data_IF_217107618809
#
_entry.id   IF_217107618809
#
_cell.length_a   1.000
_cell.length_b   1.000
_cell.length_c   1.000
_cell.angle_alpha   90.00
_cell.angle_beta   90.00
_cell.angle_gamma   90.00
#
_symmetry.space_group_name_H-M   'P 1'
#
loop_
_entity.id
_entity.type
_entity.pdbx_description
1 polymer ?
#
# COMPACT_ATOMS: atom_id res chain seq x y z
N UNK A 1 25.32 23.90 0.85
CA UNK A 1 23.83 24.45 0.62
C UNK A 1 22.78 23.92 0.73
N UNK A 2 21.44 24.80 0.93
CA UNK A 2 20.26 24.25 1.77
C UNK A 2 19.42 24.30 1.53
N UNK A 3 18.52 23.13 1.10
CA UNK A 3 16.89 23.40 0.14
C UNK A 3 16.04 23.38 1.60
N UNK A 4 15.14 24.12 1.76
CA UNK A 4 14.26 24.36 2.58
C UNK A 4 12.99 24.28 2.44
N UNK A 5 11.82 23.06 2.75
CA UNK A 5 10.55 22.55 2.25
C UNK A 5 9.77 22.72 3.47
N UNK A 6 8.81 23.97 2.97
CA UNK A 6 7.61 24.54 3.56
C UNK A 6 6.20 23.41 3.28
N UNK A 7 5.56 22.89 4.29
CA UNK A 7 4.41 22.58 3.97
C UNK A 7 3.00 23.50 4.31
N UNK A 8 3.31 24.73 3.25
CA UNK A 8 2.54 25.31 3.34
C UNK A 8 2.70 26.41 1.82
N UNK A 9 1.40 27.44 1.21
CA UNK A 9 1.70 28.38 0.71
C UNK A 9 0.68 29.33 0.35
N UNK A 10 1.47 30.47 0.62
CA UNK A 10 1.44 32.06 0.93
C UNK A 10 1.39 32.75 -0.32
N UNK A 11 0.55 33.22 -1.41
CA UNK A 11 0.17 33.62 -2.07
C UNK A 11 0.60 34.78 -2.33
N UNK A 12 2.00 35.30 -3.07
CA UNK A 12 2.41 36.74 -3.69
C UNK A 12 3.52 36.73 -2.62
N UNK A 13 3.67 35.98 -1.64
CA UNK A 13 4.91 36.27 -0.64
C UNK A 13 6.30 36.00 -1.46
N UNK A 14 7.63 36.32 -0.90
CA UNK A 14 8.77 36.45 -1.60
C UNK A 14 8.96 34.97 -1.26
N UNK A 15 8.39 34.14 -0.52
CA UNK A 15 8.81 32.71 0.26
C UNK A 15 8.18 32.34 1.20
N UNK A 16 8.11 31.13 1.11
CA UNK A 16 7.46 30.33 2.30
C UNK A 16 8.27 30.75 4.20
N UNK A 17 7.37 30.53 5.54
CA UNK A 17 7.78 30.73 6.17
C UNK A 17 8.99 30.37 6.60
N UNK A 18 9.37 29.07 6.80
CA UNK A 18 10.38 28.75 7.15
C UNK A 18 11.61 28.95 6.51
N UNK A 19 11.24 28.59 5.12
CA UNK A 19 12.68 29.24 4.06
C UNK A 19 12.74 30.98 4.07
N UNK A 20 11.72 31.60 4.53
CA UNK A 20 12.38 32.83 4.96
C UNK A 20 13.13 33.13 6.33
N UNK A 21 12.81 32.29 7.17
CA UNK A 21 13.74 32.39 8.85
C UNK A 21 15.23 31.85 8.16
N UNK A 22 15.14 31.05 7.75
CA UNK A 22 16.38 30.49 7.30
C UNK A 22 17.26 31.31 6.53
N UNK A 23 17.06 32.02 5.11
CA UNK A 23 17.57 32.98 4.82
C UNK A 23 18.33 34.35 5.83
N UNK A 24 16.85 34.73 6.56
CA UNK A 24 17.16 36.02 7.47
C UNK A 24 18.72 35.45 8.42
N UNK A 25 18.35 34.26 8.65
CA UNK A 25 19.23 33.43 9.90
C UNK A 25 20.83 33.92 8.79
N UNK A 26 20.84 33.64 8.03
CA UNK A 26 22.01 34.04 6.99
C UNK A 26 22.50 35.26 5.99
N UNK A 27 21.26 36.26 6.54
CA UNK A 27 21.67 37.64 5.77
C UNK A 27 22.78 38.58 6.58
N UNK A 28 23.49 38.98 5.57
CA UNK A 28 24.71 39.41 5.63
C UNK A 28 26.06 38.72 6.18
N UNK A 29 25.95 37.26 6.54
CA UNK A 29 27.05 36.41 6.57
C UNK A 29 27.87 36.30 5.81
N UNK A 30 29.25 36.70 6.07
CA UNK A 30 30.14 35.58 5.25
C UNK A 30 30.37 34.69 5.14
N UNK A 31 30.80 34.09 3.83
CA UNK A 31 30.44 32.28 2.91
C UNK A 31 28.55 31.56 3.21
N UNK A 32 27.85 32.44 3.37
CA UNK A 32 26.62 31.95 3.58
C UNK A 32 26.05 31.06 2.39
N UNK A 33 25.37 29.60 3.01
CA UNK A 33 24.94 28.74 2.08
C UNK A 33 24.09 29.44 0.69
N UNK A 34 24.24 28.62 -0.35
CA UNK A 34 23.38 29.08 -1.43
C UNK A 34 21.97 28.11 -0.76
N UNK A 35 20.71 29.01 -0.52
CA UNK A 35 19.20 28.48 0.30
C UNK A 35 18.18 28.27 -1.06
N UNK A 36 17.54 27.37 -1.20
CA UNK A 36 16.80 27.25 -1.75
C UNK A 36 15.80 26.72 -1.37
N UNK A 37 14.46 27.26 -1.57
CA UNK A 37 12.75 26.82 -1.00
C UNK A 37 12.09 25.75 -1.96
N UNK A 38 11.03 25.26 -1.26
CA UNK A 38 10.58 24.26 -2.12
C UNK A 38 9.31 23.81 -1.51
N UNK A 39 8.05 23.68 -2.12
CA UNK A 39 6.50 23.73 -1.51
C UNK A 39 6.59 21.90 -1.80
N UNK A 40 5.71 21.26 0.15
CA UNK A 40 5.50 19.59 -0.34
C UNK A 40 4.56 19.58 0.40
N UNK A 41 3.81 18.67 0.37
CA UNK A 41 2.72 17.68 1.41
C UNK A 41 1.87 18.16 1.37
N UNK A 42 0.81 19.22 0.80
CA UNK A 42 -0.36 20.24 0.92
C UNK A 42 -1.61 19.31 0.85
N UNK A 43 -2.21 19.58 1.53
CA UNK A 43 -3.63 18.57 1.85
C UNK A 43 -2.91 17.16 1.70
N UNK A 44 -1.92 16.71 2.53
CA UNK A 44 -1.81 15.40 2.49
C UNK A 44 -1.62 14.41 1.06
N UNK A 45 -0.93 15.31 0.42
CA UNK A 45 -0.37 14.84 -0.96
C UNK A 45 0.95 13.65 -0.31
N UNK A 46 0.84 12.84 -1.35
CA UNK A 46 1.92 12.48 -0.67
C UNK A 46 3.66 12.29 -1.03
N UNK A 47 4.61 12.42 -0.09
CA UNK A 47 6.02 13.02 0.33
C UNK A 47 7.12 11.50 -0.02
N UNK A 48 7.01 10.67 -1.01
CA UNK A 48 7.62 9.91 -1.11
C UNK A 48 9.12 10.02 -1.01
N UNK A 49 10.09 9.40 -0.73
CA UNK A 49 11.49 9.40 -1.19
C UNK A 49 11.98 10.02 -1.99
N UNK A 50 11.83 9.21 -2.96
CA UNK A 50 11.74 9.85 -4.63
C UNK A 50 12.02 11.10 -5.03
N UNK A 51 10.50 11.44 -4.48
CA UNK A 51 10.33 13.17 -4.51
C UNK A 51 11.64 13.64 -3.81
N UNK A 52 11.90 13.46 -2.65
CA UNK A 52 12.84 13.94 -1.69
C UNK A 52 14.82 13.47 -2.28
N UNK A 53 14.49 12.83 -3.20
CA UNK A 53 15.70 12.54 -3.82
C UNK A 53 16.12 13.25 -4.94
N UNK A 54 14.71 13.96 -5.64
CA UNK A 54 14.69 14.90 -6.31
C UNK A 54 15.25 16.22 -6.23
N UNK A 55 15.09 16.47 -4.72
CA UNK A 55 15.49 18.02 -3.89
C UNK A 55 16.95 17.77 -3.75
N UNK A 56 17.43 16.09 -3.30
CA UNK A 56 18.75 16.48 -3.19
C UNK A 56 19.69 16.69 -4.53
N UNK A 57 19.03 16.23 -5.70
CA UNK A 57 19.27 16.37 -7.27
C UNK A 57 19.49 17.88 -7.25
N UNK A 58 18.51 18.42 -7.36
CA UNK A 58 18.58 20.07 -7.78
C UNK A 58 19.30 20.71 -7.18
N UNK A 59 19.56 20.34 -5.51
CA UNK A 59 20.57 21.02 -4.76
C UNK A 59 22.14 20.65 -5.61
N UNK A 60 22.04 19.63 -5.84
CA UNK A 60 23.86 19.55 -6.78
C UNK A 60 23.36 20.45 -8.11
N UNK A 61 22.63 20.56 -8.77
CA UNK A 61 22.90 21.48 -10.05
C UNK A 61 23.64 22.27 -10.33
N UNK A 62 24.61 23.05 -11.04
CA UNK A 62 25.31 24.10 -10.62
C UNK A 62 24.32 25.40 -10.58
N UNK A 63 23.19 25.27 -10.46
CA UNK A 63 22.16 26.41 -10.45
C UNK A 63 20.87 25.77 -10.11
N UNK A 64 20.50 25.38 -8.83
CA UNK A 64 19.70 25.27 -8.28
C UNK A 64 18.12 25.61 -8.36
N UNK A 65 17.27 25.14 -8.75
CA UNK A 65 16.39 25.86 -9.16
C UNK A 65 15.31 26.20 -7.61
N UNK A 66 15.19 27.71 -7.36
CA UNK A 66 14.35 28.39 -6.24
C UNK A 66 12.84 28.01 -6.15
N UNK A 67 12.13 27.59 -5.07
CA UNK A 67 10.70 28.32 -5.13
C UNK A 67 10.01 27.14 -5.72
N UNK A 68 10.72 25.56 -5.87
CA UNK A 68 9.89 24.52 -6.45
C UNK A 68 8.91 23.84 -5.55
N UNK A 69 8.73 22.89 -6.58
CA UNK A 69 7.05 21.87 -5.90
C UNK A 69 7.75 20.86 -5.92
N UNK A 70 7.42 19.54 -5.19
CA UNK A 70 7.61 18.21 -5.34
C UNK A 70 5.99 17.61 -5.09
N UNK A 71 6.16 16.51 -6.00
CA UNK A 71 4.77 15.77 -5.95
C UNK A 71 3.74 16.20 -6.78
N UNK A 72 3.60 17.05 -7.85
CA UNK A 72 3.04 17.70 -8.89
C UNK A 72 3.43 17.83 -9.74
N UNK A 73 3.17 18.14 -11.00
CA UNK A 73 3.85 18.19 -12.62
C UNK A 73 2.69 19.26 -12.57
N UNK A 74 3.83 20.65 -12.71
CA UNK A 74 3.62 21.82 -13.23
C UNK A 74 3.88 22.25 -14.31
N UNK A 75 2.83 22.08 -15.08
CA UNK A 75 3.96 22.50 -16.20
C UNK A 75 2.48 24.09 -17.00
N UNK A 76 2.45 24.70 -15.82
CA UNK A 76 2.01 26.00 -16.23
C UNK A 76 2.79 27.18 -15.51
N UNK A 77 3.48 26.99 -14.35
CA UNK A 77 4.46 27.74 -13.65
C UNK A 77 5.74 26.96 -13.52
N UNK A 78 5.81 25.64 -13.92
CA UNK A 78 6.88 25.57 -14.31
C UNK A 78 8.05 25.18 -13.32
N UNK A 79 7.29 24.96 -11.80
CA UNK A 79 7.62 25.07 -10.61
C UNK A 79 8.05 23.48 -9.99
N UNK A 80 7.43 22.74 -10.58
CA UNK A 80 7.58 21.72 -9.94
C UNK A 80 9.03 20.75 -10.62
N UNK A 81 9.79 19.84 -9.65
CA UNK A 81 10.68 18.88 -9.86
C UNK A 81 10.26 17.73 -10.51
N UNK A 82 11.31 17.10 -11.60
CA UNK A 82 11.35 16.32 -12.04
C UNK A 82 10.31 14.87 -11.51
N UNK A 83 9.52 14.07 -11.41
CA UNK A 83 8.94 12.82 -11.29
C UNK A 83 9.96 11.72 -11.39
N UNK A 84 10.31 10.96 -10.56
CA UNK A 84 11.30 9.42 -10.44
C UNK A 84 10.49 8.49 -10.36
N UNK A 85 10.86 7.55 -10.65
CA UNK A 85 10.67 6.23 -10.19
C UNK A 85 10.76 5.65 -8.68
N UNK A 86 9.67 5.36 -8.12
CA UNK A 86 9.42 4.85 -6.56
C UNK A 86 10.56 3.73 -6.13
N UNK A 87 11.62 4.39 -5.17
CA UNK A 87 12.45 2.61 -4.93
C UNK A 87 12.24 2.70 -3.55
N UNK A 88 12.15 1.25 -3.37
CA UNK A 88 12.47 0.26 -2.19
C UNK A 88 13.34 1.21 -1.10
N UNK A 89 12.73 1.83 -0.28
CA UNK A 89 13.79 2.10 0.85
C UNK A 89 13.48 1.45 2.11
N UNK A 90 13.38 0.05 2.14
CA UNK A 90 13.26 -0.93 3.26
C UNK A 90 14.82 -1.66 3.08
N UNK A 91 15.69 -1.99 4.28
CA UNK A 91 16.41 -3.18 4.75
C UNK A 91 15.70 -3.94 4.15
N UNK A 92 16.48 -5.55 3.94
CA UNK A 92 15.55 -7.19 3.52
C UNK A 92 14.52 -7.56 4.60
N UNK A 93 14.72 -7.04 5.85
CA UNK A 93 13.32 -7.09 6.67
C UNK A 93 12.62 -6.48 6.83
N UNK A 94 11.95 -5.43 6.09
CA UNK A 94 10.89 -4.71 5.73
C UNK A 94 9.91 -5.44 4.96
N UNK A 95 9.02 -5.83 4.99
CA UNK A 95 7.92 -6.27 4.25
C UNK A 95 7.11 -5.27 4.58
N UNK A 96 6.33 -5.02 3.10
CA UNK A 96 5.25 -3.79 2.51
C UNK A 96 4.17 -4.60 1.94
N UNK A 97 2.82 -4.40 2.45
CA UNK A 97 1.68 -4.75 1.82
C UNK A 97 0.43 -3.92 1.58
N UNK A 98 -0.18 -4.43 0.66
CA UNK A 98 -0.95 -3.30 0.36
C UNK A 98 -2.20 -3.96 -0.05
N UNK A 99 -3.75 -3.81 0.59
CA UNK A 99 -4.70 -4.57 0.30
C UNK A 99 -5.86 -3.08 0.02
N UNK A 100 -6.43 -3.90 -0.91
CA UNK A 100 -7.71 -2.81 -1.70
C UNK A 100 -9.05 -3.49 -1.30
N UNK A 101 -9.52 -2.93 -0.79
CA UNK A 101 -11.07 -3.37 -0.37
C UNK A 101 -12.17 -2.25 -0.41
N UNK A 102 -13.58 -2.46 -0.32
CA UNK A 102 -14.29 -1.59 -0.32
C UNK A 102 -15.02 -1.00 1.23
N UNK A 103 -15.69 -0.21 1.05
CA UNK A 103 -16.01 0.69 2.17
C UNK A 103 -17.26 -0.11 2.59
N UNK A 104 -16.97 -0.85 4.38
CA UNK A 104 -17.98 -1.75 5.11
C UNK A 104 -17.35 -3.31 4.48
N UNK A 105 -16.70 -3.71 3.49
CA UNK A 105 -16.30 -5.22 3.02
C UNK A 105 -15.52 -5.55 4.34
N UNK A 106 -14.99 -4.87 5.33
CA UNK A 106 -13.99 -5.72 6.68
C UNK A 106 -12.53 -5.56 6.55
N UNK A 107 -12.02 -5.07 5.19
CA UNK A 107 -10.82 -5.24 4.95
C UNK A 107 -10.21 -4.27 6.11
N UNK A 108 -10.25 -3.17 6.20
CA UNK A 108 -9.71 -2.35 7.19
C UNK A 108 -9.55 -3.03 8.47
N UNK A 109 -10.38 -3.57 8.71
CA UNK A 109 -10.74 -3.66 9.93
C UNK A 109 -9.90 -5.44 10.25
N UNK A 110 -9.96 -6.33 9.31
CA UNK A 110 -8.98 -7.32 9.35
C UNK A 110 -7.37 -6.85 9.22
N UNK A 111 -7.46 -6.04 8.48
CA UNK A 111 -6.08 -5.71 8.58
C UNK A 111 -5.09 -4.81 9.88
N UNK A 112 -6.17 -4.03 10.76
CA UNK A 112 -6.03 -3.65 12.01
C UNK A 112 -5.76 -4.57 12.83
N UNK A 113 -6.51 -5.49 13.03
CA UNK A 113 -6.12 -6.93 13.83
C UNK A 113 -4.76 -7.87 12.75
N UNK A 114 -4.38 -7.83 11.75
CA UNK A 114 -3.60 -8.61 11.37
C UNK A 114 -2.38 -7.70 11.95
N UNK A 115 -2.10 -6.75 11.50
CA UNK A 115 -1.32 -6.05 12.56
C UNK A 115 -1.08 -5.93 13.99
N UNK A 116 -1.94 -5.90 14.88
CA UNK A 116 -2.11 -6.30 16.11
C UNK A 116 -1.24 -7.65 15.87
N UNK A 117 -2.02 -8.47 15.61
CA UNK A 117 -1.32 -10.41 15.53
C UNK A 117 0.30 -10.10 15.58
N UNK A 118 0.28 -9.59 14.56
CA UNK A 118 1.76 -9.59 13.83
C UNK A 118 2.37 -9.05 15.23
N UNK A 119 2.63 -7.51 15.88
CA UNK A 119 3.22 -6.71 17.14
C UNK A 119 3.11 -7.20 18.13
N UNK A 120 2.15 -8.18 18.65
CA UNK A 120 2.08 -8.67 20.10
C UNK A 120 2.86 -10.33 20.07
N UNK A 121 2.89 -10.67 19.20
CA UNK A 121 3.64 -12.13 18.90
C UNK A 121 4.46 -12.11 17.85
N UNK A 122 5.27 -11.10 17.58
CA UNK A 122 6.95 -10.58 17.20
C UNK A 122 7.35 -9.55 18.00
N UNK A 123 8.73 -10.00 18.03
CA UNK A 123 9.57 -8.40 17.80
C UNK A 123 9.80 -7.36 16.87
N UNK A 124 8.56 -7.37 15.78
CA UNK A 124 8.67 -6.57 14.41
C UNK A 124 7.82 -5.53 14.75
N UNK A 125 8.73 -4.35 14.50
CA UNK A 125 7.98 -3.19 14.49
C UNK A 125 6.84 -2.64 13.61
N UNK A 126 5.49 -2.72 13.61
CA UNK A 126 4.11 -2.65 13.14
C UNK A 126 3.53 -1.34 12.38
N UNK A 127 3.19 -0.75 11.26
CA UNK A 127 3.02 0.05 10.91
C UNK A 127 1.47 -0.21 10.05
N UNK A 128 0.34 0.63 10.07
CA UNK A 128 -0.82 0.86 9.31
C UNK A 128 -0.89 2.26 9.10
N UNK A 129 -1.38 2.21 7.44
CA UNK A 129 -1.89 3.43 7.17
C UNK A 129 -3.18 2.94 6.56
N UNK A 130 -4.29 3.99 6.63
CA UNK A 130 -5.14 3.59 5.89
C UNK A 130 -6.03 5.22 4.95
N UNK A 131 -6.01 4.67 3.55
CA UNK A 131 -6.70 5.84 2.51
C UNK A 131 -8.37 4.82 2.43
N UNK A 132 -8.68 5.93 2.89
CA UNK A 132 -10.79 6.21 2.30
C UNK A 132 -11.12 7.07 1.51
N UNK A 133 -11.50 6.49 0.64
CA UNK A 133 -12.54 7.71 -0.32
C UNK A 133 -13.16 8.33 0.72
N UNK A 134 -13.65 9.67 -0.25
CA UNK A 134 -14.44 10.47 0.25
C UNK A 134 -15.98 10.07 0.68
N UNK A 135 -16.51 8.91 0.13
CA UNK A 135 -17.65 8.33 0.34
C UNK A 135 -18.28 7.79 1.30
N UNK A 136 -19.01 7.58 2.17
CA UNK A 136 -19.15 6.88 3.50
C UNK A 136 -19.27 5.64 3.51
N UNK A 137 -20.03 5.15 2.28
CA UNK A 137 -20.24 3.78 2.01
C UNK A 137 -19.75 3.57 0.67
N UNK A 138 -19.55 2.07 0.19
CA UNK A 138 -18.99 1.55 -1.17
C UNK A 138 -17.92 2.41 -1.38
N UNK A 139 -17.11 3.14 -0.88
CA UNK A 139 -16.23 4.25 -1.59
C UNK A 139 -14.51 2.82 -1.28
N UNK A 140 -13.78 3.41 -2.25
CA UNK A 140 -12.51 2.95 -1.94
C UNK A 140 -11.97 2.95 -1.19
N UNK A 141 -11.18 1.69 -0.93
CA UNK A 141 -10.03 1.63 0.77
C UNK A 141 -8.96 1.40 -0.08
N UNK A 142 -7.65 1.98 0.82
CA UNK A 142 -6.62 1.07 0.10
C UNK A 142 -5.49 0.83 1.63
N UNK A 143 -4.93 -0.05 2.17
CA UNK A 143 -4.65 0.15 3.39
C UNK A 143 -3.11 -0.55 3.40
N UNK A 144 -2.47 -0.09 3.77
CA UNK A 144 -0.55 -0.03 3.47
C UNK A 144 -0.20 -0.27 4.95
N UNK A 145 0.28 -1.88 4.49
CA UNK A 145 1.36 -2.50 6.25
C UNK A 145 2.32 -2.43 6.06
N UNK A 146 3.24 -2.17 7.02
CA UNK A 146 4.77 -2.63 7.08
C UNK A 146 4.64 -2.95 8.17
N UNK A 147 5.73 -4.37 8.18
CA UNK A 147 6.45 -4.73 9.37
C UNK A 147 7.79 -5.31 8.72
N UNK A 148 8.42 -5.04 10.00
CA UNK A 148 10.31 -5.35 10.49
C UNK A 148 10.40 -5.07 11.23
N UNK A 149 12.43 -5.57 11.40
CA UNK A 149 13.24 -6.08 12.15
C UNK A 149 13.53 -4.54 12.94
N UNK A 150 13.25 -3.69 11.84
CA UNK A 150 13.71 -1.75 12.68
C UNK A 150 12.68 -0.77 12.64
N UNK A 151 12.89 -0.23 13.12
CA UNK A 151 12.33 1.02 13.78
C UNK A 151 11.55 1.49 12.49
N UNK A 152 10.28 1.73 12.03
CA UNK A 152 9.67 1.97 10.66
C UNK A 152 9.52 3.59 10.50
N UNK A 153 10.59 4.23 9.41
CA UNK A 153 10.00 5.93 9.55
C UNK A 153 9.10 6.07 7.93
N UNK A 154 8.85 5.41 7.98
CA UNK A 154 8.33 5.52 6.33
C UNK A 154 7.04 6.01 6.49
N UNK A 155 6.89 7.50 6.46
CA UNK A 155 5.95 8.38 6.97
C UNK A 155 5.20 8.99 5.31
N UNK A 156 5.39 7.88 4.77
CA UNK A 156 4.67 7.57 2.99
C UNK A 156 3.80 6.64 2.75
N UNK A 157 2.93 6.92 1.43
CA UNK A 157 2.22 5.51 1.14
C UNK A 157 2.79 4.04 0.73
N UNK A 158 2.51 2.67 0.59
CA UNK A 158 3.47 1.98 0.03
C UNK A 158 3.44 1.98 -1.15
N UNK A 159 4.06 2.29 -1.76
CA UNK A 159 4.53 2.41 -3.51
C UNK A 159 5.09 1.54 -3.84
N UNK A 160 5.98 0.59 -3.10
CA UNK A 160 6.93 -0.42 -3.46
C UNK A 160 6.28 -1.73 -2.76
N UNK A 161 5.01 -2.45 -2.48
CA UNK A 161 5.30 -3.64 -1.88
C UNK A 161 5.47 -5.22 -2.25
N UNK A 162 5.60 -5.68 -1.30
CA UNK A 162 5.91 -7.10 -1.48
C UNK A 162 4.66 -8.25 -1.60
N UNK A 163 3.26 -7.56 -1.01
CA UNK A 163 2.33 -8.00 -1.65
C UNK A 163 1.42 -7.15 -1.70
N UNK A 164 0.77 -7.95 -2.68
CA UNK A 164 -1.05 -7.00 -2.80
C UNK A 164 -2.04 -7.77 -2.71
N UNK A 165 -3.24 -7.09 -1.92
CA UNK A 165 -4.50 -7.91 -2.22
C UNK A 165 -5.31 -6.70 -3.10
N UNK A 166 -6.19 -7.70 -3.60
CA UNK A 166 -7.46 -7.13 -4.42
C UNK A 166 -8.80 -8.07 -3.75
N UNK A 167 -9.54 -7.14 -2.79
CA UNK A 167 -10.86 -8.36 -2.49
C UNK A 167 -12.00 -7.92 -3.16
N UNK A 168 -11.74 -7.17 -4.34
CA UNK A 168 -13.05 -6.60 -5.43
C UNK A 168 -12.75 -6.95 -6.70
N UNK A 169 -12.56 -7.98 -7.32
CA UNK A 169 -12.65 -8.35 -8.72
C UNK A 169 -12.96 -6.86 -9.69
N UNK A 170 -14.03 -6.23 -9.46
CA UNK A 170 -13.79 -5.17 -10.27
C UNK A 170 -12.91 -3.94 -10.43
N UNK A 171 -11.53 -3.59 -9.40
CA UNK A 171 -10.80 -2.92 -9.21
C UNK A 171 -9.68 -3.48 -10.34
N UNK A 172 -9.82 -4.80 -10.79
CA UNK A 172 -8.49 -4.74 -11.97
C UNK A 172 -8.67 -4.29 -13.06
N UNK A 173 -9.84 -3.41 -13.38
CA UNK A 173 -10.44 -2.82 -14.41
C UNK A 173 -10.42 -1.37 -14.18
N UNK A 174 -10.93 -0.76 -12.91
CA UNK A 174 -10.81 0.33 -12.71
C UNK A 174 -10.14 1.28 -12.06
N UNK A 175 -9.00 0.58 -11.73
CA UNK A 175 -7.84 0.70 -10.60
C UNK A 175 -6.40 0.55 -11.11
N UNK A 176 -5.28 0.79 -11.10
CA UNK A 176 -4.03 0.44 -10.96
C UNK A 176 -3.71 -0.36 -9.95
N UNK A 177 -4.34 -1.61 -9.22
CA UNK A 177 -4.02 -2.41 -8.57
C UNK A 177 -2.91 -2.77 -8.13
N UNK A 178 -1.92 -3.29 -9.26
CA UNK A 178 -0.44 -3.70 -9.36
C UNK A 178 0.79 -2.83 -9.63
N UNK A 179 0.13 -1.19 -9.30
CA UNK A 179 0.92 -0.56 -9.72
C UNK A 179 2.11 -0.34 -8.05
N UNK A 180 3.59 -0.30 -8.40
CA UNK A 180 4.87 -0.81 -7.68
C UNK A 180 4.60 -1.82 -7.35
N UNK A 181 4.15 -3.33 -7.40
CA UNK A 181 4.29 -4.53 -6.80
C UNK A 181 5.83 -4.96 -7.05
N UNK A 182 6.80 -5.03 -6.26
CA UNK A 182 7.62 -6.08 -6.84
C UNK A 182 7.75 -6.81 -7.33
N UNK A 183 9.56 -6.94 -8.28
CA UNK A 183 9.51 -8.15 -8.99
C UNK A 183 9.81 -8.95 -7.70
N UNK A 184 9.33 -10.29 -7.81
CA UNK A 184 8.90 -11.47 -7.28
C UNK A 184 7.89 -11.30 -6.04
N UNK A 185 7.25 -10.11 -6.10
CA UNK A 185 5.95 -9.98 -5.00
C UNK A 185 4.95 -11.13 -5.38
N UNK A 186 3.80 -10.55 -4.51
CA UNK A 186 2.87 -11.99 -4.79
C UNK A 186 1.65 -10.60 -4.70
N UNK A 187 0.45 -11.79 -5.72
CA UNK A 187 -0.65 -11.30 -5.67
C UNK A 187 -1.94 -11.99 -4.98
N UNK A 188 -2.75 -11.41 -4.42
CA UNK A 188 -3.90 -12.63 -3.64
C UNK A 188 -5.14 -11.82 -4.25
N UNK A 189 -5.84 -12.48 -5.25
CA UNK A 189 -7.30 -11.96 -6.13
C UNK A 189 -8.09 -12.63 -5.71
N UNK A 190 -9.62 -12.05 -4.60
CA UNK A 190 -10.36 -12.39 -4.43
C UNK A 190 -11.57 -12.29 -5.58
N UNK A 191 -12.15 -13.52 -6.38
CA UNK A 191 -12.69 -13.61 -7.66
C UNK A 191 -13.49 -14.69 -7.70
N UNK A 192 -14.75 -14.49 -8.47
CA UNK A 192 -15.60 -15.77 -8.70
C UNK A 192 -14.92 -16.83 -9.83
N UNK A 193 -14.20 -15.95 -10.62
CA UNK A 193 -13.50 -16.95 -11.68
C UNK A 193 -12.58 -17.98 -10.93
N UNK A 194 -12.57 -19.53 -12.28
CA UNK A 194 -11.78 -20.28 -11.65
C UNK A 194 -10.86 -20.42 -12.55
N UNK A 195 -9.26 -21.19 -12.54
CA UNK A 195 -9.01 -21.71 -13.57
C UNK A 195 -8.82 -21.02 -14.69
N UNK A 196 -8.54 -21.37 -15.77
CA UNK A 196 -9.31 -21.04 -17.32
C UNK A 196 -9.46 -19.58 -17.16
N UNK A 197 -10.91 -19.40 -16.69
CA UNK A 197 -11.76 -18.22 -16.69
C UNK A 197 -10.91 -17.18 -16.21
N UNK A 198 -10.24 -17.41 -14.98
CA UNK A 198 -9.59 -16.63 -14.36
C UNK A 198 -8.66 -15.82 -15.43
N UNK A 199 -7.98 -16.97 -16.11
CA UNK A 199 -6.55 -15.99 -17.35
C UNK A 199 -7.19 -15.72 -18.26
N UNK A 200 -8.56 -16.02 -18.63
CA UNK A 200 -9.13 -15.52 -19.95
C UNK A 200 -9.46 -13.98 -19.33
N UNK A 201 -10.03 -13.97 -18.16
CA UNK A 201 -10.76 -12.23 -17.58
C UNK A 201 -9.89 -11.04 -17.15
N UNK A 202 -8.34 -11.77 -16.98
CA UNK A 202 -7.73 -10.56 -16.76
C UNK A 202 -7.12 -9.56 -17.85
N UNK A 203 -7.21 -8.22 -17.38
CA UNK A 203 -6.60 -7.81 -18.79
C UNK A 203 -5.31 -8.10 -19.05
N UNK A 204 -4.89 -7.68 -20.34
CA UNK A 204 -3.80 -8.15 -21.02
C UNK A 204 -2.33 -6.88 -20.28
N UNK A 205 -2.61 -5.76 -19.70
CA UNK A 205 -1.36 -5.02 -18.77
C UNK A 205 -1.18 -5.83 -17.30
N UNK A 206 -2.23 -6.17 -16.80
CA UNK A 206 -2.33 -7.27 -15.58
C UNK A 206 -1.38 -8.17 -16.27
N UNK A 207 -1.63 -9.19 -17.14
CA UNK A 207 -0.80 -10.09 -17.64
C UNK A 207 0.56 -10.00 -17.64
N UNK A 208 0.61 -9.15 -18.75
CA UNK A 208 2.42 -8.82 -18.39
C UNK A 208 3.00 -8.38 -17.63
N UNK A 209 2.65 -7.40 -16.51
CA UNK A 209 2.84 -7.36 -15.44
C UNK A 209 3.50 -9.02 -14.75
N UNK A 210 2.43 -9.31 -14.41
CA UNK A 210 2.80 -10.92 -13.97
C UNK A 210 3.98 -11.60 -14.42
N UNK A 211 4.33 -11.73 -15.48
CA UNK A 211 5.30 -12.58 -16.30
C UNK A 211 6.42 -12.06 -16.37
N UNK A 212 6.26 -10.70 -16.42
CA UNK A 212 7.56 -9.46 -16.39
C UNK A 212 8.32 -9.48 -15.22
N UNK A 213 7.31 -9.58 -14.48
CA UNK A 213 7.58 -9.32 -12.78
C UNK A 213 7.86 -10.27 -12.02
N UNK A 214 7.60 -11.79 -12.48
CA UNK A 214 7.60 -12.80 -11.81
C UNK A 214 6.78 -12.93 -10.53
N UNK A 215 5.57 -12.58 -10.93
CA UNK A 215 4.48 -12.56 -9.79
C UNK A 215 4.04 -14.00 -9.56
N UNK A 216 3.99 -14.06 -8.06
CA UNK A 216 3.11 -15.05 -7.74
C UNK A 216 1.57 -14.82 -7.70
N UNK A 217 0.76 -15.45 -8.27
CA UNK A 217 -0.45 -14.99 -8.26
C UNK A 217 -1.20 -15.95 -7.25
N UNK A 218 -2.04 -15.51 -6.85
CA UNK A 218 -2.91 -16.48 -5.88
C UNK A 218 -4.36 -16.10 -5.76
N UNK A 219 -5.47 -16.77 -6.10
CA UNK A 219 -6.67 -16.41 -6.47
C UNK A 219 -7.68 -17.50 -5.36
N UNK A 220 -9.07 -16.86 -4.82
CA UNK A 220 -9.69 -17.23 -3.57
C UNK A 220 -11.30 -16.93 -4.27
N UNK A 221 -11.89 -17.86 -4.12
CA UNK A 221 -13.84 -17.10 -3.94
C UNK A 221 -14.34 -16.80 -2.62
N UNK A 222 -13.62 -16.32 -1.87
CA UNK A 222 -13.93 -15.97 -0.62
C UNK A 222 -15.43 -15.68 -0.21
N UNK A 223 -16.08 -14.87 -1.50
CA UNK A 223 -17.85 -14.83 -1.69
C UNK A 223 -18.38 -15.89 -1.65
N UNK A 224 -18.16 -17.28 -2.24
CA UNK A 224 -19.34 -18.19 -2.12
C UNK A 224 -18.15 -19.15 -1.20
N UNK A 225 -17.20 -19.04 -0.51
CA UNK A 225 -17.05 -19.66 0.68
C UNK A 225 -17.75 -18.97 2.10
N UNK A 226 -17.69 -17.89 1.93
CA UNK A 226 -18.56 -17.04 2.68
C UNK A 226 -19.91 -17.52 3.27
N UNK A 227 -20.66 -17.87 1.70
CA UNK A 227 -22.11 -18.13 1.62
C UNK A 227 -22.13 -19.23 2.23
N UNK A 228 -21.11 -19.94 1.95
CA UNK A 228 -21.30 -21.73 2.43
C UNK A 228 -21.24 -22.16 4.62
N UNK A 229 -20.37 -21.24 4.38
CA UNK A 229 -20.40 -21.00 6.05
C UNK A 229 -21.71 -20.03 6.62
N UNK A 230 -22.14 -19.54 5.98
CA UNK A 230 -23.50 -18.86 6.60
C UNK A 230 -23.35 -17.35 6.72
N UNK A 231 -21.86 -16.50 6.62
CA UNK A 231 -21.69 -15.63 7.04
C UNK A 231 -21.85 -14.91 5.77
N UNK A 232 -22.86 -14.63 4.91
CA UNK A 232 -23.03 -13.89 3.59
C UNK A 232 -21.94 -13.20 3.34
N UNK A 233 -22.00 -12.11 2.77
CA UNK A 233 -20.93 -11.07 2.55
C UNK A 233 -19.74 -10.66 2.58
N UNK A 234 -19.60 -11.78 4.33
CA UNK A 234 -18.62 -11.14 4.86
C UNK A 234 -16.93 -12.34 4.40
N UNK A 235 -16.70 -11.11 3.17
CA UNK A 235 -15.15 -11.96 3.39
C UNK A 235 -13.92 -11.80 3.94
N UNK A 236 -13.63 -11.28 5.03
CA UNK A 236 -12.50 -10.70 5.47
C UNK A 236 -11.86 -11.33 6.48
N UNK A 237 -12.64 -12.13 7.13
CA UNK A 237 -11.71 -13.64 8.03
C UNK A 237 -11.30 -14.51 7.18
N UNK A 238 -11.56 -14.73 5.90
CA UNK A 238 -11.29 -15.41 4.85
C UNK A 238 -9.87 -14.99 4.57
N UNK A 239 -9.85 -13.94 3.85
CA UNK A 239 -9.35 -13.50 3.42
C UNK A 239 -7.89 -12.77 4.48
N UNK A 240 -8.51 -12.78 5.48
CA UNK A 240 -7.41 -12.47 6.57
C UNK A 240 -6.74 -14.03 7.04
N UNK A 241 -6.82 -14.80 6.99
CA UNK A 241 -6.89 -15.82 6.60
C UNK A 241 -5.29 -16.55 5.85
N UNK A 242 -6.07 -15.75 4.57
CA UNK A 242 -5.48 -16.29 3.54
C UNK A 242 -4.12 -15.25 3.74
N UNK A 243 -3.95 -14.39 3.76
CA UNK A 243 -2.89 -13.35 3.66
C UNK A 243 -1.50 -14.02 5.02
N UNK A 244 -1.78 -14.92 6.02
CA UNK A 244 -1.07 -15.32 6.56
C UNK A 244 -0.66 -16.41 6.23
N UNK A 245 -1.26 -17.30 5.68
CA UNK A 245 -0.73 -18.68 5.07
C UNK A 245 0.12 -18.32 4.07
N UNK A 246 -0.37 -17.35 2.87
CA UNK A 246 0.52 -17.20 1.76
C UNK A 246 1.59 -16.04 2.09
N UNK A 247 1.78 -15.68 3.55
CA UNK A 247 3.24 -14.36 3.30
C UNK A 247 3.98 -14.66 4.31
N UNK A 248 3.34 -16.21 5.25
CA UNK A 248 3.44 -16.97 6.66
C UNK A 248 4.91 -15.76 7.53
N UNK A 249 4.39 -14.48 7.11
CA UNK A 249 5.12 -13.29 7.98
C UNK A 249 5.08 -14.07 9.28
N UNK A 250 4.80 -14.70 10.08
CA UNK A 250 4.64 -15.25 11.02
C UNK A 250 4.40 -16.77 10.88
N UNK A 251 4.46 -17.97 11.72
CA UNK A 251 3.74 -19.07 11.68
C UNK A 251 2.56 -19.61 11.88
N UNK A 252 2.13 -19.44 10.33
CA UNK A 252 0.76 -20.25 10.10
C UNK A 252 -0.58 -20.94 11.20
N UNK A 253 0.25 -21.69 12.23
CA UNK A 253 -0.36 -22.48 13.19
C UNK A 253 -0.50 -21.26 14.39
N UNK A 254 0.42 -20.17 14.85
CA UNK A 254 0.05 -19.11 15.65
C UNK A 254 -0.86 -17.57 15.11
N UNK A 255 -0.85 -17.67 13.67
CA UNK A 255 -1.79 -16.87 12.47
C UNK A 255 -3.14 -17.72 13.37
N UNK A 256 -3.29 -18.60 12.65
CA UNK A 256 -4.73 -19.37 13.18
C UNK A 256 -5.08 -19.46 14.08
N UNK A 257 -4.08 -19.73 15.55
CA UNK A 257 -4.81 -19.06 16.55
C UNK A 257 -4.77 -18.19 17.24
N UNK A 258 -4.01 -17.41 17.01
CA UNK A 258 -4.27 -15.77 17.47
C UNK A 258 -5.84 -15.09 16.77
N UNK A 259 -6.28 -15.46 15.73
CA UNK A 259 -7.48 -15.11 14.66
C UNK A 259 -8.47 -15.70 15.63
N UNK A 260 -8.31 -16.86 15.45
CA UNK A 260 -9.21 -17.54 16.66
C UNK A 260 -9.87 -16.95 18.11
N UNK A 261 -8.61 -16.40 18.79
CA UNK A 261 -8.61 -16.24 19.91
C UNK A 261 -9.35 -14.76 19.80
N UNK A 262 -8.78 -13.75 18.90
CA UNK A 262 -9.69 -12.52 18.59
C UNK A 262 -11.34 -12.29 17.60
N UNK A 263 -11.46 -13.88 17.42
CA UNK A 263 -13.12 -14.30 17.02
C UNK A 263 -13.82 -13.97 18.31
N UNK A 264 -13.45 -14.89 19.34
CA UNK A 264 -13.75 -14.78 20.49
C UNK A 264 -14.46 -13.41 21.65
N UNK A 265 -12.78 -12.85 21.42
CA UNK A 265 -13.00 -11.47 21.80
C UNK A 265 -14.03 -10.55 21.03
N UNK A 266 -14.17 -10.69 20.01
CA UNK A 266 -14.91 -9.75 19.33
C UNK A 266 -16.20 -9.73 19.02
N UNK A 267 -16.46 -11.52 19.26
CA UNK A 267 -18.09 -11.82 19.07
C UNK A 267 -18.79 -13.12 19.79
N UNK A 268 -17.87 -12.92 21.00
CA UNK A 268 -18.28 -14.37 22.20
C UNK A 268 -19.57 -13.59 22.63
N UNK A 269 -19.65 -12.19 22.14
CA UNK A 269 -21.35 -11.72 22.88
C UNK A 269 -22.09 -11.97 22.04
N UNK A 270 -22.10 -12.32 20.93
CA UNK A 270 -22.98 -12.53 19.77
C UNK A 270 -23.81 -13.97 19.57
N UNK A 271 -23.13 -14.77 20.10
CA UNK A 271 -23.67 -16.55 20.36
C UNK A 271 -22.14 -17.33 19.78
N UNK A 272 -22.43 -18.37 20.49
CA UNK A 272 -21.61 -19.54 19.45
C UNK A 272 -21.84 -19.86 17.98
N UNK A 273 -22.70 -19.77 17.61
CA UNK A 273 -22.88 -20.09 16.27
C UNK A 273 -22.32 -19.17 15.37
N UNK A 274 -22.07 -17.48 15.89
CA UNK A 274 -21.38 -16.50 15.10
C UNK A 274 -20.03 -16.82 15.14
N UNK A 275 -19.36 -17.46 16.41
CA UNK A 275 -18.05 -17.61 16.49
C UNK A 275 -17.27 -18.77 15.52
N UNK A 276 -18.33 -20.48 15.61
CA UNK A 276 -18.24 -21.12 15.20
C UNK A 276 -18.35 -20.71 13.27
N UNK A 277 -19.02 -19.88 12.86
CA UNK A 277 -18.96 -19.71 11.35
C UNK A 277 -17.50 -19.21 11.41
N UNK A 278 -17.01 -18.06 12.02
CA UNK A 278 -16.14 -17.51 11.60
C UNK A 278 -14.60 -18.13 11.58
N UNK A 279 -14.86 -19.36 12.90
CA UNK A 279 -13.88 -20.71 12.88
C UNK A 279 -13.52 -21.41 11.76
N UNK A 280 -14.51 -21.69 11.12
CA UNK A 280 -14.58 -21.98 9.45
C UNK A 280 -13.97 -21.24 8.52
N UNK A 281 -14.10 -19.98 9.00
CA UNK A 281 -13.66 -19.02 7.86
C UNK A 281 -12.44 -18.78 7.98
N UNK A 282 -11.55 -18.76 8.94
CA UNK A 282 -10.23 -19.30 8.67
C UNK A 282 -9.96 -20.55 8.41
N UNK A 283 -10.25 -21.35 8.84
CA UNK A 283 -9.84 -22.99 8.34
C UNK A 283 -9.83 -22.70 6.92
N UNK A 284 -11.08 -22.37 6.34
CA UNK A 284 -11.29 -22.09 4.44
C UNK A 284 -10.45 -21.39 4.39
N UNK A 285 -9.53 -20.39 4.42
CA UNK A 285 -8.72 -19.51 4.44
C UNK A 285 -7.64 -20.01 3.69
N UNK A 286 -7.27 -21.28 3.31
CA UNK A 286 -6.33 -21.99 2.74
C UNK A 286 -6.81 -22.22 1.67
N UNK A 287 -7.62 -22.57 1.08
CA UNK A 287 -8.58 -22.84 0.01
C UNK A 287 -8.23 -21.99 -1.21
N UNK A 288 -7.33 -20.90 -1.07
CA UNK A 288 -6.73 -20.21 -2.24
C UNK A 288 -5.76 -21.55 -3.43
N UNK A 289 -6.25 -20.83 -4.40
CA UNK A 289 -5.52 -21.24 -5.28
C UNK A 289 -4.14 -20.76 -6.08
N UNK A 290 -3.25 -21.08 -6.98
CA UNK A 290 -1.98 -20.65 -7.40
C UNK A 290 -2.27 -20.69 -8.70
N UNK A 291 -2.28 -19.38 -9.68
CA UNK A 291 -2.71 -19.16 -10.78
C UNK A 291 -1.16 -19.53 -11.55
N UNK A 292 -1.05 -20.22 -12.44
CA UNK A 292 0.19 -20.68 -13.43
C UNK A 292 0.19 -19.43 -14.63
N UNK A 293 1.17 -18.12 -14.16
CA UNK A 293 1.26 -17.36 -15.16
C UNK A 293 2.18 -18.10 -16.40
N UNK A 294 1.59 -17.61 -17.27
CA UNK A 294 2.12 -18.13 -19.13
C UNK A 294 3.39 -16.68 -18.59
N UNK A 295 4.53 -17.31 -19.27
CA UNK A 295 5.67 -16.60 -19.64
C UNK A 295 5.34 -15.70 -20.71
N UNK A 296 4.54 -16.37 -22.28
CA UNK A 296 3.93 -15.90 -23.47
C UNK A 296 3.15 -14.33 -22.87
N UNK A 297 2.72 -14.37 -21.65
CA UNK A 297 1.85 -12.85 -21.40
C UNK A 297 3.00 -11.73 -21.64
N UNK A 298 4.06 -11.61 -21.00
CA UNK A 298 4.91 -10.87 -21.24
C UNK A 298 4.86 -9.86 -22.60
N UNK A 299 4.72 -10.01 -23.67
CA UNK A 299 4.39 -9.52 -24.70
C UNK A 299 3.17 -9.11 -25.66
N UNK A 300 2.06 -9.70 -24.39
CA UNK A 300 0.84 -9.25 -24.90
C UNK A 300 0.26 -8.08 -25.60
N UNK A 301 -0.62 -7.69 -26.58
CA UNK A 301 -0.64 -6.22 -26.73
C UNK A 301 -1.35 -5.88 -25.92
N UNK A 302 -1.58 -4.33 -26.04
CA UNK A 302 -2.76 -3.94 -25.10
C UNK A 302 -4.15 -3.85 -25.55
N UNK A 303 -4.84 -4.27 -24.52
CA UNK A 303 -6.56 -3.96 -24.43
C UNK A 303 -6.99 -2.92 -25.23
#
# INVERSE_FOLDING_TARGET
RIAVLDRTKEAGSNGEPLYLDVKDTFYGKENAPIIVGGRYGLSSKDTTPAQILSVFENLALPEPKNHFTIGIVDDVTFTSLPLKEEIALGGESLYEAKFYGLGADGTVGANKNSIKIIGDNTNKYCQAYFAYDSKKSGGFTSSHLRFGDTPIRSTYLVNTPNFVACHVQAYLKMYDVIRGLRQNGTFLLNTVWMGEELAKHLPNKIKRYFAQKNISVYYINATQIALEIGLGNRTNTILQSAFFQITQVIPVGLAIEQMKKFIVKSYGKKGEDIVNKNYAAVDRGGEYKQLTVDPAWATLPDD
#
